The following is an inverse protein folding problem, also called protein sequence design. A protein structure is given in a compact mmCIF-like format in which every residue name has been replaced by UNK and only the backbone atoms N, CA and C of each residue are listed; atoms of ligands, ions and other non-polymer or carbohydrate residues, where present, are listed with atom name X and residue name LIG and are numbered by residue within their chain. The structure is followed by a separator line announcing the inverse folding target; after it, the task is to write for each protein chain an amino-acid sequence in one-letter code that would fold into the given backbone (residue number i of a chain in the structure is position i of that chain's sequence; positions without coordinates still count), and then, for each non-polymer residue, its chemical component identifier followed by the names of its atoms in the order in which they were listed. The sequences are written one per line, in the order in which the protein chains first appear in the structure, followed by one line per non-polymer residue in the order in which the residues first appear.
data_IF_649759988356
#
_entry.id   IF_649759988356
#
_cell.length_a   1.000
_cell.length_b   1.000
_cell.length_c   1.000
_cell.angle_alpha   90.00
_cell.angle_beta   90.00
_cell.angle_gamma   90.00
#
_symmetry.space_group_name_H-M   'P 1'
#
loop_
_entity.id
_entity.type
_entity.pdbx_description
1 polymer ?
#
# COMPACT_ATOMS: atom_id res chain seq x y z
N UNK A 1 -4.07 -1.04 16.63
CA UNK A 1 -3.15 -1.57 15.67
C UNK A 1 -3.99 -0.73 14.17
N UNK A 2 -5.17 -1.08 14.09
CA UNK A 2 -5.19 -0.27 12.29
C UNK A 2 -5.26 0.97 12.47
N UNK A 3 -5.66 1.41 13.33
CA UNK A 3 -6.31 2.78 13.75
C UNK A 3 -5.18 3.76 13.40
N UNK A 4 -3.71 3.11 14.34
CA UNK A 4 -2.46 4.10 14.14
C UNK A 4 -2.05 4.10 12.84
N UNK A 5 -2.25 2.67 12.27
CA UNK A 5 -1.72 2.88 10.93
C UNK A 5 -2.35 3.73 9.88
N UNK A 6 -3.69 3.86 10.10
CA UNK A 6 -4.76 4.86 9.70
C UNK A 6 -4.28 6.53 9.64
N UNK A 7 -4.03 6.84 11.07
CA UNK A 7 -3.79 7.70 11.87
C UNK A 7 -2.61 8.23 10.69
N UNK A 8 -1.58 7.37 10.55
CA UNK A 8 -0.25 7.48 10.15
C UNK A 8 -0.30 8.11 8.10
N UNK A 9 -1.48 7.34 8.19
CA UNK A 9 -1.61 7.40 6.52
C UNK A 9 -2.27 8.64 6.34
N UNK A 10 -3.26 8.86 7.11
CA UNK A 10 -4.20 10.51 6.95
C UNK A 10 -3.48 11.74 7.43
N UNK A 11 -2.79 11.77 7.96
CA UNK A 11 -1.00 12.46 8.42
C UNK A 11 -0.68 12.44 7.11
N UNK A 12 -0.16 11.50 6.32
CA UNK A 12 0.53 11.88 5.08
C UNK A 12 -0.34 12.42 3.68
N UNK A 13 -1.99 12.25 3.58
CA UNK A 13 -2.81 12.32 2.78
C UNK A 13 -3.06 13.75 3.08
N UNK A 14 -3.18 14.19 4.05
CA UNK A 14 -3.32 15.82 4.30
C UNK A 14 -2.05 16.82 4.68
N UNK A 15 -1.10 15.99 4.46
CA UNK A 15 0.33 17.49 4.68
C UNK A 15 -0.30 18.26 3.28
N UNK A 16 -0.24 19.37 3.79
CA UNK A 16 -0.37 20.21 2.57
C UNK A 16 1.01 20.91 2.25
N UNK A 17 2.64 21.05 2.68
CA UNK A 17 3.88 21.48 2.52
C UNK A 17 4.83 20.50 2.04
N UNK A 18 5.41 20.77 1.01
CA UNK A 18 4.70 21.76 -0.10
C UNK A 18 3.27 20.47 -1.01
N UNK A 19 3.63 19.49 -0.60
CA UNK A 19 2.35 18.66 -1.10
C UNK A 19 1.93 17.23 -0.85
N UNK A 20 0.96 16.85 -0.93
CA UNK A 20 0.89 15.20 -0.47
C UNK A 20 2.14 14.35 -0.50
N UNK A 21 1.69 13.45 0.34
CA UNK A 21 2.78 12.28 0.38
C UNK A 21 2.06 10.71 0.52
N UNK A 22 2.46 10.12 -1.32
CA UNK A 22 2.15 8.86 -0.94
C UNK A 22 3.25 7.77 -0.99
N UNK A 23 2.83 6.63 0.09
CA UNK A 23 3.66 6.16 0.44
C UNK A 23 4.40 4.99 -0.64
N UNK A 24 3.67 5.04 -1.35
CA UNK A 24 3.39 3.46 -2.70
C UNK A 24 4.28 2.10 -1.81
N UNK A 25 4.23 1.80 -0.95
CA UNK A 25 4.80 0.17 -0.03
C UNK A 25 4.25 0.28 0.87
N UNK A 26 2.82 0.52 1.10
CA UNK A 26 2.35 0.19 2.50
C UNK A 26 2.33 -1.27 2.36
N UNK A 27 2.48 -1.79 3.56
CA UNK A 27 2.44 -3.43 3.91
C UNK A 27 2.58 -3.69 5.51
N UNK A 28 2.08 -4.67 6.09
CA UNK A 28 2.50 -4.82 6.96
C UNK A 28 4.24 -5.19 7.53
N UNK A 29 5.21 -5.41 6.93
CA UNK A 29 6.43 -5.37 7.24
C UNK A 29 6.75 -4.14 7.06
N UNK A 30 6.52 -3.08 6.58
CA UNK A 30 6.80 -1.55 7.24
C UNK A 30 5.97 -1.18 8.49
N UNK A 31 5.15 -1.54 9.25
CA UNK A 31 4.55 -1.14 10.13
C UNK A 31 5.11 -1.52 10.63
N UNK A 32 5.67 -0.76 12.31
CA UNK A 32 6.99 -1.09 13.09
C UNK A 32 5.74 -0.87 13.97
N UNK A 33 6.06 -1.91 15.25
CA UNK A 33 5.58 -1.74 16.54
C UNK A 33 6.51 -1.00 17.35
N UNK A 34 6.07 -0.03 17.79
CA UNK A 34 6.82 0.72 19.16
C UNK A 34 6.10 0.44 20.69
N UNK A 35 7.08 1.09 21.37
CA UNK A 35 6.17 0.74 22.88
C UNK A 35 5.39 2.07 23.18
N UNK A 36 4.18 1.45 23.85
CA UNK A 36 3.68 0.36 24.43
C UNK A 36 2.31 -0.01 23.47
N UNK A 37 2.25 -0.63 21.96
CA UNK A 37 1.74 -0.61 21.29
C UNK A 37 0.85 0.19 20.29
N UNK A 38 2.11 1.30 19.74
CA UNK A 38 2.03 2.19 19.10
C UNK A 38 2.64 1.59 17.73
N UNK A 39 2.19 1.60 16.75
CA UNK A 39 2.13 1.55 15.92
C UNK A 39 2.79 2.76 14.38
N UNK A 40 3.88 2.90 13.97
CA UNK A 40 4.66 3.37 13.30
C UNK A 40 5.03 2.77 11.58
N UNK A 41 4.41 3.54 10.76
CA UNK A 41 4.47 3.36 9.49
C UNK A 41 6.08 3.77 9.13
N UNK A 42 6.65 2.80 8.40
CA UNK A 42 8.08 3.01 7.89
C UNK A 42 8.58 2.79 6.81
N UNK A 43 9.63 2.98 6.17
CA UNK A 43 10.33 2.37 4.91
C UNK A 43 9.53 3.37 3.92
N UNK A 44 10.02 4.62 3.42
CA UNK A 44 9.52 5.65 2.74
C UNK A 44 10.30 5.42 1.50
N UNK A 45 11.08 4.60 1.60
CA UNK A 45 12.01 4.08 -0.09
C UNK A 45 11.37 4.76 -1.54
N UNK A 46 10.16 4.70 -1.48
CA UNK A 46 9.23 4.34 -2.55
C UNK A 46 8.44 5.73 -2.21
N UNK A 47 8.31 6.23 -1.31
CA UNK A 47 7.62 7.33 -1.51
C UNK A 47 8.06 8.76 -2.52
N UNK A 48 6.23 9.58 -2.94
CA UNK A 48 6.39 10.53 -3.67
C UNK A 48 6.27 11.68 -3.15
N UNK A 49 6.10 12.77 -3.32
CA UNK A 49 4.92 13.86 -3.44
C UNK A 49 4.49 14.22 -4.27
N UNK A 50 3.11 14.22 -4.13
CA UNK A 50 2.08 14.23 -5.28
C UNK A 50 2.07 15.84 -5.76
N UNK A 51 2.44 16.22 -6.95
CA UNK A 51 2.15 17.23 -7.67
C UNK A 51 1.22 17.28 -8.67
N UNK A 52 0.44 16.06 -8.80
CA UNK A 52 -0.91 16.61 -9.63
C UNK A 52 -2.01 15.33 -8.45
N UNK A 53 -2.84 14.69 -8.60
CA UNK A 53 -3.76 14.09 -7.79
C UNK A 53 -2.89 12.38 -7.89
N UNK A 54 -2.05 12.09 -8.81
CA UNK A 54 -1.21 10.77 -8.74
C UNK A 54 0.15 10.92 -9.35
N UNK A 55 0.82 9.88 -9.11
CA UNK A 55 2.14 9.77 -8.88
C UNK A 55 2.63 9.24 -10.81
N UNK A 56 3.31 9.03 -11.26
CA UNK A 56 3.33 7.87 -12.44
C UNK A 56 4.58 7.21 -12.23
N UNK A 57 4.47 6.15 -12.07
CA UNK A 57 6.36 5.42 -12.12
C UNK A 57 6.72 4.78 -13.18
N UNK A 58 7.63 5.08 -13.72
CA UNK A 58 8.30 4.69 -14.73
C UNK A 58 8.54 3.10 -15.21
N UNK A 59 9.32 2.69 -15.30
CA UNK A 59 9.76 0.90 -15.52
C UNK A 59 10.29 0.96 -14.20
N UNK A 60 9.63 -0.73 -13.95
CA UNK A 60 9.97 -1.17 -12.45
C UNK A 60 11.34 -1.96 -12.22
N UNK A 61 11.22 -1.89 -11.08
CA UNK A 61 12.33 -2.74 -10.73
C UNK A 61 11.15 -4.01 -9.58
N UNK A 62 12.00 -4.37 -9.08
CA UNK A 62 10.98 -4.97 -7.82
C UNK A 62 9.81 -4.30 -7.43
N UNK A 63 8.21 -5.20 -7.89
CA UNK A 63 6.84 -4.38 -7.18
C UNK A 63 6.46 -5.14 -6.04
N UNK A 64 5.70 -4.38 -5.19
CA UNK A 64 5.04 -4.85 -4.08
C UNK A 64 3.46 -5.44 -4.84
N UNK A 65 3.99 -6.09 -5.87
CA UNK A 65 2.19 -6.30 -6.53
C UNK A 65 1.31 -6.87 -5.70
N UNK A 66 1.46 -8.02 -4.44
CA UNK A 66 0.51 -7.82 -3.82
C UNK A 66 -0.26 -7.20 -2.70
N UNK A 67 0.30 -5.78 -3.09
CA UNK A 67 -0.07 -5.01 -1.71
C UNK A 67 -0.61 -3.59 -2.92
N UNK A 68 -0.83 -4.02 -4.57
CA UNK A 68 -0.89 -2.77 -5.09
C UNK A 68 -2.15 -2.54 -5.53
N UNK A 69 -2.81 -1.76 -5.80
CA UNK A 69 -3.86 -0.99 -6.59
C UNK A 69 -3.87 -1.92 -8.19
N UNK A 70 -5.53 -2.04 -8.88
CA UNK A 70 -5.56 -1.93 -10.08
C UNK A 70 -4.55 -1.20 -10.77
N UNK A 71 -4.78 0.06 -10.70
CA UNK A 71 -4.60 1.38 -11.46
C UNK A 71 -2.94 1.21 -11.51
N UNK A 72 -2.42 0.87 -10.34
CA UNK A 72 -1.38 1.06 -10.13
C UNK A 72 -0.24 -0.08 -11.17
N UNK A 73 -1.09 -1.22 -11.04
CA UNK A 73 -0.44 -2.27 -11.91
C UNK A 73 -0.69 -2.15 -13.19
N UNK A 74 -1.81 -1.77 -13.33
CA UNK A 74 -2.32 -1.29 -15.23
C UNK A 74 -1.74 -0.24 -15.58
N UNK A 75 -1.13 0.31 -14.96
CA UNK A 75 -0.76 1.82 -15.58
C UNK A 75 -0.03 2.75 -15.00
N UNK A 76 0.91 1.97 -13.35
CA UNK A 76 1.30 2.69 -12.90
C UNK A 76 1.37 4.00 -12.22
N UNK A 77 0.44 4.22 -11.66
CA UNK A 77 -0.52 5.29 -10.99
C UNK A 77 -0.51 5.04 -9.70
N UNK A 78 0.08 5.96 -9.03
CA UNK A 78 0.32 6.03 -7.43
C UNK A 78 -0.82 7.10 -7.41
N UNK A 79 -1.47 6.76 -5.75
CA UNK A 79 -2.24 8.45 -5.43
C UNK A 79 -2.83 7.75 -4.03
N UNK A 80 -3.02 8.60 -3.24
CA UNK A 80 -4.04 8.61 -1.92
C UNK A 80 -4.41 7.44 -2.25
N UNK A 81 -5.74 7.33 -3.05
CA UNK A 81 -6.72 5.96 -3.40
C UNK A 81 -5.64 4.70 -3.27
N UNK A 82 -4.91 4.78 -3.76
CA UNK A 82 -3.83 3.27 -3.81
C UNK A 82 -3.41 2.99 -2.80
N UNK A 83 -2.62 4.19 -2.01
CA UNK A 83 -2.30 3.88 -0.68
C UNK A 83 -3.58 3.30 0.22
N UNK A 84 -4.68 3.61 0.12
CA UNK A 84 -5.61 3.00 0.77
C UNK A 84 -6.56 1.44 0.27
N UNK A 85 -5.82 1.57 -1.01
CA UNK A 85 -5.94 0.05 -1.17
C UNK A 85 -5.38 -1.15 -0.47
N UNK A 86 -3.81 -0.45 -0.48
CA UNK A 86 -2.29 -0.74 0.16
C UNK A 86 -2.91 -1.13 1.81
N UNK A 87 -3.79 -0.02 2.68
CA UNK A 87 -4.05 -0.20 3.68
C UNK A 87 -5.27 -1.36 4.02
N UNK A 88 -5.74 -1.67 3.02
CA UNK A 88 -7.22 -2.98 3.24
C UNK A 88 -6.24 -3.65 2.86
N UNK A 89 -5.29 -4.36 2.31
CA UNK A 89 -4.35 -5.62 2.21
C UNK A 89 -3.82 -5.42 3.97
N UNK A 90 -3.37 -4.77 4.14
CA UNK A 90 -2.47 -4.48 5.61
C UNK A 90 -3.22 -4.57 6.67
N UNK A 91 -4.99 -4.40 6.92
CA UNK A 91 -6.31 -5.00 7.41
C UNK A 91 -6.48 -6.50 7.01
N UNK A 92 -6.12 -6.95 6.21
CA UNK A 92 -6.16 -8.70 5.30
C UNK A 92 -5.03 -9.21 6.49
N UNK A 93 -3.76 -8.52 6.21
CA UNK A 93 -2.72 -9.44 6.88
C UNK A 93 -2.73 -9.25 8.56
N UNK A 94 -3.17 -7.88 9.09
CA UNK A 94 -3.67 -8.58 10.60
C UNK A 94 -4.73 -9.75 11.17
N UNK A 95 -6.31 -9.31 9.85
CA UNK A 95 -6.57 -10.45 10.26
C UNK A 95 -6.46 -12.18 10.07
N UNK A 96 -5.39 -12.25 9.10
CA UNK A 96 -4.48 -13.22 9.06
C UNK A 96 -3.73 -13.75 10.00
N UNK A 97 -3.24 -12.68 10.75
CA UNK A 97 -2.09 -13.12 11.75
C UNK A 97 -0.80 -13.22 10.82
N UNK A 98 -0.74 -12.24 9.58
CA UNK A 98 0.41 -12.55 8.58
C UNK A 98 0.67 -13.52 7.57
N UNK A 99 -0.87 -14.06 7.07
CA UNK A 99 -0.44 -14.66 5.61
C UNK A 99 -0.10 -13.97 4.96
N UNK A 100 0.69 -14.51 3.72
CA UNK A 100 0.69 -13.96 2.42
C UNK A 100 -0.56 -13.65 1.85
N UNK A 101 -0.64 -12.36 0.97
CA UNK A 101 -1.33 -12.00 0.38
C UNK A 101 -1.80 -13.09 -0.92
N UNK A 102 -2.95 -13.32 -0.94
CA UNK A 102 -3.38 -14.15 -2.64
C UNK A 102 -2.07 -15.42 -2.67
N UNK A 103 -2.48 -16.12 -1.22
CA UNK A 103 -1.28 -17.22 -1.47
C UNK A 103 -1.64 -18.38 -2.60
N UNK A 104 -0.37 -19.18 -2.93
CA UNK A 104 -0.89 -20.04 -3.57
C UNK A 104 -0.85 -19.74 -5.29
N UNK A 105 -1.13 -18.36 -5.54
CA UNK A 105 -0.55 -17.66 -6.53
C UNK A 105 0.41 -17.28 -6.77
N UNK A 106 1.57 -17.51 -8.27
CA UNK A 106 2.69 -16.31 -8.17
C UNK A 106 2.10 -14.43 -8.99
N UNK A 107 3.46 -14.02 -8.41
CA UNK A 107 3.21 -12.83 -8.96
C UNK A 107 2.31 -12.20 -10.09
N UNK A 108 2.69 -13.12 -11.47
CA UNK A 108 2.28 -12.84 -12.62
C UNK A 108 0.71 -13.21 -12.16
N UNK A 109 0.29 -14.25 -11.80
CA UNK A 109 -1.54 -14.48 -11.70
C UNK A 109 -1.71 -13.92 -10.66
N UNK A 110 -1.52 -13.10 -9.65
CA UNK A 110 -1.22 -12.59 -8.80
C UNK A 110 -2.35 -10.75 -9.27
N UNK A 111 -0.95 -10.53 -10.25
CA UNK A 111 -1.39 -9.28 -11.18
C UNK A 111 -2.65 -9.08 -11.61
N UNK A 112 -2.23 -10.48 -12.81
CA UNK A 112 -3.83 -10.55 -13.82
C UNK A 112 -5.28 -10.74 -12.93
N UNK A 113 -5.04 -11.30 -11.91
CA UNK A 113 -6.82 -11.82 -11.00
C UNK A 113 -6.95 -9.84 -10.42
N UNK A 114 -6.20 -9.15 -9.99
CA UNK A 114 -6.21 -8.17 -9.46
C UNK A 114 -6.98 -7.24 -10.66
N UNK A 115 -6.32 -7.25 -12.03
CA UNK A 115 -6.57 -6.59 -13.05
C UNK A 115 -7.76 -6.80 -13.30
N UNK A 116 -8.22 -8.27 -13.37
CA UNK A 116 -9.67 -8.68 -13.58
C UNK A 116 -10.65 -8.37 -12.37
N UNK A 117 -10.34 -7.67 -11.82
CA UNK A 117 -11.61 -7.36 -10.18
C UNK A 117 -11.46 -8.27 -9.38
N UNK A 118 -10.45 -8.93 -9.05
CA UNK A 118 -10.06 -10.05 -8.31
C UNK A 118 -9.86 -9.00 -6.61
N UNK A 119 -10.32 -10.03 -5.66
CA UNK A 119 -10.39 -9.60 -4.13
C UNK A 119 -9.53 -10.65 -3.42
N UNK A 120 -8.98 -10.22 -2.33
CA UNK A 120 -8.79 -10.92 -0.97
C UNK A 120 -10.58 -11.55 -0.17
N UNK A 121 -10.02 -12.72 -0.48
CA UNK A 121 -10.87 -13.59 0.36
C UNK A 121 -9.89 -13.80 1.71
N UNK A 122 -11.68 -14.39 2.25
CA UNK A 122 -11.06 -14.96 3.57
C UNK A 122 -10.30 -16.19 3.58
#
# INVERSE_FOLDING_TARGET
MAIEVADGMAYLSTIKIPNKIVHCDLAARNCLVAEPRVIKIADFGMAHELYQEYYQRGNAGLLPVRWMAPESLSTGKFSVASDVWSFGVVLWEMLTFGEIPFTGMNPDVVMLHIKNGGVLSR
#
